data_IF_761774729651
#
_entry.id   IF_761774729651
#
_cell.length_a   1.000
_cell.length_b   1.000
_cell.length_c   1.000
_cell.angle_alpha   90.00
_cell.angle_beta   90.00
_cell.angle_gamma   90.00
#
_symmetry.space_group_name_H-M   'P 1'
#
loop_
_entity.id
_entity.type
_entity.pdbx_description
1 polymer ?
#
# COMPACT_ATOMS: atom_id res chain seq x y z
N UNK A 1 -4.93 1.66 15.94
CA UNK A 1 -4.39 0.94 16.87
C UNK A 1 -4.45 -1.24 16.12
N UNK A 2 -3.68 -1.94 16.12
CA UNK A 2 -3.53 -3.17 15.43
C UNK A 2 -4.67 -3.83 16.45
N UNK A 3 -5.72 -4.74 16.15
CA UNK A 3 -6.20 -5.61 17.04
C UNK A 3 -5.65 -6.58 18.13
N UNK A 4 -5.96 -7.05 19.36
CA UNK A 4 -5.41 -8.41 19.69
C UNK A 4 -5.21 -9.79 18.83
N UNK A 5 -5.89 -9.58 18.03
CA UNK A 5 -6.23 -11.13 16.93
C UNK A 5 -5.04 -10.86 15.95
N UNK A 6 -5.06 -9.71 15.18
CA UNK A 6 -4.38 -9.38 14.53
C UNK A 6 -2.53 -9.41 14.65
N UNK A 7 -2.50 -8.94 15.84
CA UNK A 7 -1.34 -8.94 16.44
C UNK A 7 -0.50 -10.96 16.69
N UNK A 8 -1.89 -11.53 17.28
CA UNK A 8 -1.70 -12.96 17.64
C UNK A 8 -1.44 -13.53 16.12
N UNK A 9 -2.25 -13.65 15.26
CA UNK A 9 -1.91 -13.97 14.06
C UNK A 9 -0.66 -13.81 13.40
N UNK A 10 -0.01 -12.49 13.14
CA UNK A 10 1.51 -11.99 13.01
C UNK A 10 2.21 -12.76 13.56
N UNK A 11 2.30 -13.52 14.92
CA UNK A 11 2.85 -13.06 15.99
C UNK A 11 3.36 -14.99 15.69
N UNK A 12 1.94 -16.06 15.15
CA UNK A 12 2.10 -17.72 15.28
C UNK A 12 2.44 -17.69 13.95
N UNK A 13 2.59 -16.79 12.60
CA UNK A 13 3.03 -16.51 11.22
C UNK A 13 4.42 -16.28 11.55
N UNK A 14 5.03 -15.64 12.81
CA UNK A 14 6.41 -15.38 12.81
C UNK A 14 7.03 -15.72 13.12
N UNK A 15 6.41 -16.92 13.99
CA UNK A 15 7.03 -18.31 14.67
C UNK A 15 7.13 -19.64 13.33
N UNK A 16 6.46 -19.42 13.11
CA UNK A 16 6.06 -20.80 12.00
C UNK A 16 7.21 -20.47 10.94
N UNK A 17 7.49 -19.12 10.52
CA UNK A 17 8.63 -19.01 9.75
C UNK A 17 9.86 -19.06 9.58
N UNK A 18 9.99 -18.13 10.92
CA UNK A 18 11.20 -17.91 11.40
C UNK A 18 11.28 -18.64 13.59
N UNK A 19 11.10 -19.39 13.48
CA UNK A 19 11.52 -20.38 14.74
C UNK A 19 12.37 -19.42 15.77
N UNK A 20 13.37 -18.47 15.50
CA UNK A 20 14.70 -18.16 16.11
C UNK A 20 13.86 -16.46 16.74
N UNK A 21 12.75 -16.19 16.29
CA UNK A 21 11.87 -15.11 16.34
C UNK A 21 10.91 -15.23 16.88
N UNK A 22 10.00 -16.73 17.49
CA UNK A 22 9.16 -16.66 18.31
C UNK A 22 8.44 -16.56 19.14
N UNK A 23 9.68 -15.84 20.66
CA UNK A 23 10.15 -15.24 21.76
C UNK A 23 10.77 -13.67 21.45
N UNK A 24 10.71 -13.60 20.57
CA UNK A 24 11.63 -12.21 20.38
C UNK A 24 10.30 -11.37 20.95
N UNK A 25 11.15 -9.57 21.73
CA UNK A 25 10.05 -8.89 22.34
C UNK A 25 9.61 -8.00 21.10
N UNK A 26 8.38 -7.85 21.77
CA UNK A 26 6.99 -6.89 20.39
C UNK A 26 7.33 -5.38 20.85
N UNK A 27 8.52 -4.51 19.95
CA UNK A 27 8.92 -3.45 20.15
C UNK A 27 7.76 -2.48 19.65
N UNK A 28 7.36 -2.73 18.94
CA UNK A 28 5.87 -1.70 18.15
C UNK A 28 4.97 -1.69 17.02
N UNK A 29 3.89 -1.92 17.31
CA UNK A 29 3.08 -2.11 16.12
C UNK A 29 2.16 -0.82 15.64
N UNK A 30 1.47 -0.91 14.36
CA UNK A 30 1.24 0.16 13.91
C UNK A 30 -0.18 -0.43 12.83
N UNK A 31 -0.89 0.46 12.22
CA UNK A 31 -1.70 0.11 10.95
C UNK A 31 -1.42 0.73 9.91
N UNK A 32 -1.22 0.14 9.17
CA UNK A 32 -1.07 0.68 7.57
C UNK A 32 -2.48 0.43 6.35
N UNK A 33 -2.99 1.52 5.71
CA UNK A 33 -4.63 1.44 5.60
C UNK A 33 -3.74 1.53 3.79
N UNK A 34 -4.72 0.39 3.21
CA UNK A 34 -4.32 0.01 1.77
C UNK A 34 -5.48 0.50 1.06
N UNK A 35 -5.21 0.96 0.09
CA UNK A 35 -6.62 2.04 -0.85
C UNK A 35 -6.60 1.11 -2.22
N UNK A 36 -6.87 0.13 -1.79
CA UNK A 36 -7.68 -1.11 -2.80
C UNK A 36 -8.77 -0.73 -3.95
N UNK A 37 -8.21 -0.70 -5.17
CA UNK A 37 -8.92 -1.59 -6.24
C UNK A 37 -9.64 -2.27 -6.37
N UNK A 38 -10.67 -2.30 -6.84
CA UNK A 38 -12.03 -3.59 -7.09
C UNK A 38 -10.89 -4.72 -7.85
N UNK A 39 -9.98 -4.40 -8.90
CA UNK A 39 -9.13 -5.50 -10.03
C UNK A 39 -7.66 -5.30 -8.76
N UNK A 40 -7.17 -4.05 -8.20
CA UNK A 40 -6.19 -3.92 -7.80
C UNK A 40 -5.07 -3.79 -8.52
N UNK A 41 -5.16 -2.62 -9.72
CA UNK A 41 -4.80 -1.88 -10.44
C UNK A 41 -4.79 -0.60 -10.13
N UNK A 42 -3.40 0.28 -10.35
CA UNK A 42 -3.62 1.31 -10.29
C UNK A 42 -4.62 2.38 -10.80
N UNK A 43 -5.11 3.28 -10.38
CA UNK A 43 -6.46 4.28 -10.75
C UNK A 43 -4.95 5.94 -11.33
N UNK A 44 -4.82 5.90 -12.32
CA UNK A 44 -4.17 7.08 -12.56
C UNK A 44 -5.48 7.92 -14.12
N UNK A 45 -5.95 8.95 -13.79
CA UNK A 45 -6.46 9.32 -14.35
C UNK A 45 -7.32 10.28 -14.41
N UNK A 46 -7.78 11.43 -15.00
CA UNK A 46 -8.42 13.11 -15.37
C UNK A 46 -10.10 12.89 -14.47
N UNK A 47 -10.01 13.59 -13.56
CA UNK A 47 -11.96 13.53 -13.42
C UNK A 47 -12.50 13.74 -14.15
N UNK A 48 -13.41 13.02 -14.67
CA UNK A 48 -14.41 13.52 -15.79
C UNK A 48 -15.47 15.18 -15.77
N UNK A 49 -15.19 15.81 -14.30
CA UNK A 49 -15.74 16.61 -14.73
C UNK A 49 -14.85 17.98 -14.34
N UNK A 50 -13.73 17.92 -13.61
CA UNK A 50 -12.67 18.89 -13.15
C UNK A 50 -11.34 18.73 -14.07
N UNK A 51 -10.99 19.28 -15.26
CA UNK A 51 -10.17 19.35 -16.15
C UNK A 51 -8.88 19.67 -15.81
N UNK A 52 -8.38 20.25 -13.97
CA UNK A 52 -7.41 20.39 -13.61
C UNK A 52 -7.23 19.20 -12.73
N UNK A 53 -8.22 18.15 -12.18
CA UNK A 53 -7.93 17.10 -11.55
C UNK A 53 -7.41 15.62 -11.56
N UNK A 54 -6.28 15.26 -10.93
CA UNK A 54 -6.05 14.14 -11.37
C UNK A 54 -6.20 13.09 -10.34
N UNK A 55 -6.28 11.82 -10.76
CA UNK A 55 -6.24 10.69 -9.64
C UNK A 55 -5.22 10.00 -10.08
N UNK A 56 -4.11 9.47 -8.64
CA UNK A 56 -3.06 8.92 -8.48
C UNK A 56 -2.73 7.96 -7.46
N UNK A 57 -3.54 7.06 -7.35
CA UNK A 57 -3.76 5.94 -6.35
C UNK A 57 -3.95 4.62 -6.46
N UNK A 58 -5.00 3.93 -5.52
CA UNK A 58 -5.47 2.31 -6.13
C UNK A 58 -4.31 1.45 -6.05
N UNK A 59 -3.08 1.91 -5.32
CA UNK A 59 -1.79 1.26 -5.32
C UNK A 59 -2.09 -0.23 -4.65
N UNK A 60 -3.21 -0.64 -4.31
CA UNK A 60 -3.91 -1.77 -4.17
C UNK A 60 -2.56 -3.03 -2.70
N UNK A 61 -1.86 -2.13 -2.44
CA UNK A 61 -0.60 -3.18 -1.42
C UNK A 61 1.17 -2.87 -2.15
N UNK A 62 1.00 -2.13 -3.34
CA UNK A 62 2.12 -2.78 -3.88
C UNK A 62 2.52 -0.86 -4.66
N UNK A 63 1.61 -0.17 -3.84
CA UNK A 63 2.27 1.39 -4.57
C UNK A 63 3.55 1.80 -4.26
N UNK A 64 4.47 1.63 -2.90
CA UNK A 64 5.34 1.77 -2.69
C UNK A 64 6.55 1.23 -3.67
N UNK A 65 7.08 0.28 -3.59
CA UNK A 65 7.81 0.04 -4.91
C UNK A 65 7.52 0.28 -6.23
N UNK A 66 6.36 0.52 -6.79
CA UNK A 66 6.51 1.28 -8.15
C UNK A 66 6.58 2.58 -7.66
N UNK A 67 6.48 3.37 -6.51
CA UNK A 67 6.46 5.02 -6.81
C UNK A 67 7.62 5.61 -7.65
N UNK A 68 8.12 5.11 -7.99
CA UNK A 68 9.29 6.03 -8.98
C UNK A 68 8.67 5.89 -10.32
N UNK A 69 8.32 4.79 -10.95
CA UNK A 69 7.61 4.76 -12.31
C UNK A 69 5.98 5.70 -12.63
N UNK A 70 5.34 4.94 -11.29
CA UNK A 70 3.90 5.97 -11.29
C UNK A 70 4.24 6.95 -11.75
N UNK A 71 4.91 7.95 -10.86
CA UNK A 71 5.59 9.20 -10.43
C UNK A 71 5.43 9.84 -11.93
N UNK A 72 7.06 9.27 -12.83
CA UNK A 72 7.85 9.35 -13.92
C UNK A 72 5.93 9.44 -15.21
N UNK A 73 5.32 8.17 -14.93
CA UNK A 73 4.26 8.17 -15.95
C UNK A 73 3.28 9.08 -15.76
N UNK A 74 3.41 9.86 -13.94
CA UNK A 74 1.87 10.43 -13.80
C UNK A 74 2.22 12.07 -14.30
N UNK A 75 3.78 12.02 -14.41
CA UNK A 75 4.58 13.74 -14.98
C UNK A 75 4.01 13.47 -16.18
N UNK A 76 4.28 12.42 -16.78
CA UNK A 76 3.75 12.49 -18.82
C UNK A 76 2.98 12.90 -19.10
N UNK A 77 2.02 11.98 -18.38
CA UNK A 77 0.43 12.43 -18.81
C UNK A 77 -0.18 13.45 -17.59
N UNK A 78 0.53 14.50 -16.98
CA UNK A 78 0.14 16.02 -16.88
C UNK A 78 0.37 16.36 -18.12
N UNK A 79 2.48 16.79 -18.09
CA UNK A 79 2.33 17.40 -19.33
C UNK A 79 2.61 17.09 -19.94
N UNK A 80 1.93 16.59 -20.76
CA UNK A 80 1.97 15.92 -22.34
C UNK A 80 3.01 15.66 -22.81
N UNK A 81 3.66 14.80 -22.51
CA UNK A 81 5.10 14.37 -22.88
C UNK A 81 4.77 12.94 -23.57
#
# INVERSE_FOLDING_TARGET
>A
TPSLEALRSARDYLGFRFPALKDAPLLEARVCQYENSPDSRFIIDRHPQAANAWFAGGGSGHGFKHGPAVGERVADLVLGV
#
